data_IF_537046815722
#
_entry.id   IF_537046815722
#
_cell.length_a   1.000
_cell.length_b   1.000
_cell.length_c   1.000
_cell.angle_alpha   90.00
_cell.angle_beta   90.00
_cell.angle_gamma   90.00
#
_symmetry.space_group_name_H-M   'P 1'
#
loop_
_entity.id
_entity.type
_entity.pdbx_description
1 polymer ?
#
# COMPACT_ATOMS: atom_id res chain seq x y z
N UNK A 1 -8.50 8.65 8.83
CA UNK A 1 -8.40 7.77 7.70
C UNK A 1 -6.90 7.45 8.74
N UNK A 2 -6.60 5.93 8.62
CA UNK A 2 -5.30 5.27 9.62
C UNK A 2 -4.73 4.31 8.61
N UNK A 3 -3.52 4.62 8.46
CA UNK A 3 -2.44 2.69 7.75
C UNK A 3 -2.09 2.34 8.76
N UNK A 4 -2.12 0.88 8.42
CA UNK A 4 -1.09 0.45 8.91
C UNK A 4 -0.64 -1.16 7.87
N UNK A 5 0.70 -1.49 8.02
CA UNK A 5 1.01 -2.66 7.56
C UNK A 5 0.02 -3.69 7.44
N UNK A 6 0.09 -4.35 6.05
CA UNK A 6 -1.06 -5.54 5.88
C UNK A 6 -0.48 -7.07 6.75
N UNK A 7 -1.15 -7.70 7.49
CA UNK A 7 -1.09 -8.90 8.55
C UNK A 7 0.14 -10.20 7.14
N UNK A 8 1.27 -10.66 7.53
CA UNK A 8 2.01 -11.49 6.79
C UNK A 8 1.31 -12.28 5.82
N UNK A 9 0.11 -13.02 6.58
CA UNK A 9 -0.34 -14.52 6.53
C UNK A 9 -1.42 -13.75 5.44
N UNK A 10 -2.20 -13.07 5.47
CA UNK A 10 -3.20 -12.32 4.39
C UNK A 10 -2.43 -11.82 2.80
N UNK A 11 -1.26 -11.02 3.17
CA UNK A 11 0.02 -10.66 2.46
C UNK A 11 -0.17 -11.93 1.59
N UNK A 12 0.35 -12.65 1.52
CA UNK A 12 0.67 -13.64 1.38
C UNK A 12 -0.45 -14.84 0.70
N UNK A 13 -1.63 -14.64 0.83
CA UNK A 13 -2.82 -15.26 0.58
C UNK A 13 -3.72 -14.25 -0.96
N UNK A 14 -3.23 -13.20 -0.38
CA UNK A 14 -3.89 -12.18 -1.33
C UNK A 14 -2.52 -12.66 -2.92
N UNK A 15 -1.53 -12.11 -2.94
CA UNK A 15 -0.23 -12.55 -4.02
C UNK A 15 -0.69 -14.23 -4.13
N UNK A 16 -0.76 -15.18 -3.69
CA UNK A 16 -0.99 -16.25 -4.23
C UNK A 16 -2.59 -16.46 -5.21
N UNK A 17 -3.67 -15.39 -4.59
CA UNK A 17 -4.73 -15.49 -5.39
C UNK A 17 -5.78 -16.47 -4.73
N UNK A 18 -5.65 -16.43 -3.35
CA UNK A 18 -6.60 -17.19 -2.47
C UNK A 18 -7.82 -16.17 -2.02
N UNK A 19 -7.22 -14.51 -1.85
CA UNK A 19 -8.32 -13.64 -1.77
C UNK A 19 -7.92 -12.65 -2.46
N UNK A 20 -9.35 -12.01 -2.89
CA UNK A 20 -9.03 -10.74 -3.99
C UNK A 20 -10.57 -10.89 -4.30
N UNK A 21 -10.60 -9.40 -5.05
CA UNK A 21 -12.36 -9.41 -5.51
C UNK A 21 -12.85 -9.87 -7.02
N UNK A 22 -12.08 -10.95 -7.26
CA UNK A 22 -12.66 -11.92 -8.39
C UNK A 22 -12.85 -13.41 -7.14
N UNK A 23 -12.82 -13.43 -6.16
CA UNK A 23 -13.19 -15.00 -5.53
C UNK A 23 -14.24 -15.27 -5.06
N UNK A 24 -15.03 -15.81 -4.82
CA UNK A 24 -16.93 -15.79 -4.55
C UNK A 24 -16.08 -17.41 -3.94
N UNK A 25 -16.54 -18.12 -2.22
CA UNK A 25 -16.41 -16.80 -1.20
C UNK A 25 -15.20 -16.33 -1.00
N UNK A 26 -14.96 -15.22 -0.92
CA UNK A 26 -14.19 -14.67 -0.29
C UNK A 26 -14.04 -14.54 1.20
N UNK A 27 -15.44 -14.91 1.86
CA UNK A 27 -15.52 -14.57 3.46
C UNK A 27 -15.57 -15.84 4.21
N UNK A 28 -15.97 -16.85 3.50
CA UNK A 28 -15.71 -18.19 4.19
C UNK A 28 -14.07 -18.62 4.40
N UNK A 29 -13.48 -18.32 3.03
CA UNK A 29 -11.88 -18.80 2.57
C UNK A 29 -11.17 -18.11 3.69
N UNK A 30 -11.62 -16.88 3.70
CA UNK A 30 -11.04 -16.37 5.05
C UNK A 30 -11.13 -16.34 6.43
N UNK A 31 -12.69 -16.48 6.89
CA UNK A 31 -12.74 -17.35 8.18
C UNK A 31 -12.08 -18.74 8.36
N UNK A 32 -12.33 -19.52 6.95
CA UNK A 32 -12.09 -20.89 7.46
C UNK A 32 -10.51 -21.10 7.57
N UNK A 33 -9.75 -20.31 6.78
CA UNK A 33 -8.25 -20.79 6.57
C UNK A 33 -7.35 -19.64 7.63
N UNK A 34 -7.54 -18.41 8.05
CA UNK A 34 -7.06 -17.88 8.85
C UNK A 34 -7.74 -16.87 9.85
N UNK A 35 -8.36 -17.90 10.73
CA UNK A 35 -9.09 -17.48 11.70
C UNK A 35 -10.19 -16.51 11.51
N UNK A 36 -9.89 -15.59 10.61
CA UNK A 36 -10.89 -14.25 10.68
C UNK A 36 -11.80 -13.82 11.51
N UNK A 37 -12.19 -13.18 11.97
CA UNK A 37 -13.37 -12.83 12.46
C UNK A 37 -14.23 -12.63 11.26
N UNK A 38 -15.66 -13.22 11.00
CA UNK A 38 -16.21 -12.97 9.53
C UNK A 38 -16.59 -11.45 9.64
N UNK A 39 -16.67 -10.99 11.48
CA UNK A 39 -17.17 -9.54 11.14
C UNK A 39 -16.24 -8.32 10.48
N UNK A 40 -14.62 -8.92 10.56
CA UNK A 40 -13.69 -7.86 9.83
C UNK A 40 -14.11 -8.09 8.46
N UNK A 41 -14.71 -9.05 7.78
CA UNK A 41 -14.65 -9.78 6.45
C UNK A 41 -15.34 -8.94 5.90
N UNK A 42 -16.87 -8.59 6.63
CA UNK A 42 -17.88 -7.07 6.14
C UNK A 42 -17.57 -6.03 6.19
N UNK A 43 -16.35 -5.78 6.69
CA UNK A 43 -16.54 -4.56 6.87
C UNK A 43 -14.92 -3.98 5.88
N UNK A 44 -14.52 -4.94 4.98
CA UNK A 44 -13.92 -4.75 3.45
C UNK A 44 -14.34 -3.91 2.74
N UNK A 45 -13.87 -2.91 2.12
CA UNK A 45 -14.65 -2.10 1.21
C UNK A 45 -14.13 -2.71 -0.23
N UNK A 46 -12.76 -3.02 -0.64
CA UNK A 46 -12.41 -2.99 -1.80
C UNK A 46 -10.93 -2.90 -1.26
N UNK A 47 -9.75 -4.35 -2.22
CA UNK A 47 -9.08 -4.50 -2.46
C UNK A 47 -8.36 -3.06 -3.55
N UNK A 48 -6.74 -3.34 -3.36
CA UNK A 48 -6.66 -2.13 -4.55
C UNK A 48 -4.64 -2.10 -4.91
N UNK A 49 -3.79 -1.40 -5.80
CA UNK A 49 -4.87 -1.08 -6.81
C UNK A 49 -5.44 -1.89 -7.85
N UNK A 50 -6.49 -1.65 -8.84
CA UNK A 50 -7.32 -2.64 -9.95
C UNK A 50 -7.78 -3.61 -9.64
N UNK A 51 -8.05 -3.76 -8.46
CA UNK A 51 -9.19 -4.47 -7.21
C UNK A 51 -8.31 -5.88 -6.83
N UNK A 52 -7.21 -6.19 -7.53
CA UNK A 52 -6.29 -7.26 -7.02
C UNK A 52 -5.17 -7.48 -6.64
N UNK A 53 -4.23 -5.82 -6.00
CA UNK A 53 -3.02 -5.63 -5.45
C UNK A 53 -3.23 -5.66 -3.69
N UNK A 54 -2.54 -5.43 -3.26
CA UNK A 54 -1.87 -5.88 -1.52
C UNK A 54 -2.16 -5.01 -1.05
N UNK A 55 -3.45 -4.26 -1.15
CA UNK A 55 -3.51 -3.25 -0.24
C UNK A 55 -5.82 -3.20 -0.02
N UNK A 56 -5.94 -2.80 1.12
CA UNK A 56 -7.13 -2.74 1.49
C UNK A 56 -7.51 -1.51 2.03
N UNK A 57 -8.93 -1.28 1.94
CA UNK A 57 -9.57 -0.45 2.88
C UNK A 57 -10.65 -1.18 3.76
N UNK A 58 -10.68 -0.78 4.67
CA UNK A 58 -11.76 -1.15 6.06
C UNK A 58 -12.32 -0.25 6.63
N UNK A 59 -13.67 -0.59 6.41
CA UNK A 59 -14.48 0.76 7.58
C UNK A 59 -15.02 0.56 9.04
N UNK A 60 -14.13 1.02 9.56
CA UNK A 60 -14.30 1.04 11.50
C UNK A 60 -15.18 1.96 12.15
N UNK A 61 -16.15 2.48 10.88
CA UNK A 61 -16.94 3.54 11.75
C UNK A 61 -18.08 2.96 11.87
N UNK A 62 -18.17 3.40 13.28
CA UNK A 62 -20.00 3.06 13.97
C UNK A 62 -21.16 4.33 14.18
N UNK A 63 -21.99 4.33 13.31
CA UNK A 63 -23.32 4.86 13.40
C UNK A 63 -22.96 5.94 12.21
N UNK A 64 -22.57 6.22 11.35
CA UNK A 64 -22.39 7.37 10.78
C UNK A 64 -23.22 6.95 9.52
N UNK A 65 -24.41 8.23 9.61
CA UNK A 65 -25.41 8.16 8.46
C UNK A 65 -24.77 8.20 6.62
N UNK A 66 -25.48 7.58 5.97
CA UNK A 66 -25.17 7.73 4.75
C UNK A 66 -24.02 7.37 3.93
N UNK A 67 -23.15 7.31 4.85
CA UNK A 67 -21.45 6.42 4.33
C UNK A 67 -21.61 4.83 3.35
N UNK A 68 -22.90 4.06 3.12
CA UNK A 68 -22.89 3.45 2.11
C UNK A 68 -23.13 3.83 1.14
N UNK A 69 -23.49 5.56 0.64
CA UNK A 69 -23.79 5.96 -0.29
C UNK A 69 -22.56 6.52 -1.09
N UNK A 70 -21.65 6.24 -0.04
CA UNK A 70 -20.10 7.14 -0.45
C UNK A 70 -19.36 6.41 -0.60
N UNK A 71 -19.19 5.19 -0.36
CA UNK A 71 -18.64 4.08 -0.70
C UNK A 71 -18.03 3.91 -1.75
N UNK A 72 -18.89 3.95 -2.85
CA UNK A 72 -18.65 4.19 -4.70
C UNK A 72 -17.41 5.15 -4.92
N UNK A 73 -17.41 5.70 -4.34
CA UNK A 73 -16.66 7.14 -4.26
C UNK A 73 -15.28 7.05 -3.23
N UNK A 74 -15.19 6.69 -2.36
CA UNK A 74 -14.45 6.72 -1.37
C UNK A 74 -13.45 5.10 -2.38
N UNK A 75 -14.35 3.96 -2.81
CA UNK A 75 -13.07 3.39 -3.33
C UNK A 75 -12.24 3.61 -4.64
N UNK A 76 -13.60 4.56 -5.10
CA UNK A 76 -12.57 4.85 -6.41
C UNK A 76 -11.38 5.94 -6.25
N UNK A 77 -11.36 6.65 -5.30
CA UNK A 77 -10.68 7.85 -4.78
C UNK A 77 -9.14 6.56 -4.22
N UNK A 78 -9.62 5.73 -3.64
CA UNK A 78 -8.26 4.71 -3.43
C UNK A 78 -7.60 4.02 -4.00
N UNK A 79 -8.75 3.24 -5.28
CA UNK A 79 -7.59 2.97 -6.53
C UNK A 79 -6.82 3.66 -7.00
N UNK A 80 -7.04 5.03 -7.39
CA UNK A 80 -6.30 6.40 -8.21
C UNK A 80 -5.11 6.83 -6.66
N UNK A 81 -5.79 6.54 -5.82
CA UNK A 81 -4.43 7.06 -4.54
C UNK A 81 -3.06 5.44 -4.62
N UNK A 82 -3.81 4.39 -4.19
CA UNK A 82 -2.79 3.25 -4.33
C UNK A 82 -1.96 2.82 -5.84
N UNK A 83 -2.21 3.51 -6.88
CA UNK A 83 -1.29 3.58 -8.03
C UNK A 83 -0.87 4.75 -7.83
N UNK A 84 -0.74 5.54 -7.26
CA UNK A 84 0.59 6.55 -7.23
C UNK A 84 0.69 6.71 -6.16
N UNK A 85 0.35 6.50 -4.64
CA UNK A 85 1.25 6.64 -3.08
C UNK A 85 1.53 8.17 -3.31
N UNK A 86 2.43 7.97 -1.96
CA UNK A 86 2.51 9.56 -1.49
C UNK A 86 3.85 9.89 -1.98
N UNK A 87 4.87 9.11 -1.58
CA UNK A 87 6.18 8.81 -1.58
C UNK A 87 6.63 9.26 -2.90
N UNK A 88 6.52 8.67 -4.35
CA UNK A 88 6.63 8.97 -5.66
C UNK A 88 6.25 8.36 -7.19
N UNK A 89 5.06 9.02 -6.63
CA UNK A 89 3.92 8.09 -7.81
C UNK A 89 4.38 6.94 -8.05
N UNK A 90 4.56 5.73 -7.12
CA UNK A 90 4.45 4.55 -6.99
C UNK A 90 3.48 3.55 -6.23
N UNK A 91 3.37 2.50 -7.30
CA UNK A 91 2.40 1.27 -6.48
C UNK A 91 2.54 1.15 -5.03
N UNK A 92 1.25 1.29 -4.06
CA UNK A 92 1.50 0.88 -2.64
C UNK A 92 1.22 -0.64 -2.92
N UNK A 93 1.73 -1.25 -1.71
CA UNK A 93 1.83 -2.34 -1.80
C UNK A 93 1.89 -2.66 -0.15
N UNK A 94 0.94 -3.43 0.75
CA UNK A 94 1.22 -4.35 2.15
C UNK A 94 0.72 -3.16 3.11
N UNK A 95 -0.89 -2.67 2.45
CA UNK A 95 -1.49 -1.45 2.97
C UNK A 95 -2.63 -1.58 3.53
N UNK A 96 -2.98 -1.54 5.15
CA UNK A 96 -4.61 -2.12 4.96
C UNK A 96 -4.76 -0.80 5.87
N UNK A 97 -5.67 0.24 4.94
CA UNK A 97 -6.47 1.77 5.45
C UNK A 97 -7.49 1.48 5.98
N UNK A 98 -7.72 2.11 7.01
CA UNK A 98 -9.23 1.97 7.94
C UNK A 98 -9.63 3.09 7.89
N UNK A 99 -11.22 3.68 7.95
CA UNK A 99 -11.90 4.65 7.82
C UNK A 99 -12.24 4.44 9.67
N UNK A 100 -11.54 5.47 10.38
CA UNK A 100 -12.01 5.08 11.82
C UNK A 100 -13.48 6.17 12.00
N UNK A 101 -13.42 7.60 11.23
CA UNK A 101 -14.46 8.20 11.59
C UNK A 101 -14.74 8.95 10.28
N UNK A 102 -16.20 9.41 9.92
CA UNK A 102 -16.31 10.29 8.62
C UNK A 102 -17.49 10.97 9.23
N UNK A 103 -17.22 12.30 8.92
CA UNK A 103 -18.21 13.75 8.97
C UNK A 103 -19.07 13.44 7.65
N UNK A 104 -20.42 13.68 6.96
CA UNK A 104 -21.10 13.68 6.05
C UNK A 104 -22.31 15.02 5.86
N UNK A 105 -22.14 15.94 5.02
CA UNK A 105 -22.96 16.53 5.27
C UNK A 105 -24.26 16.10 4.72
N UNK A 106 -25.68 16.31 4.81
CA UNK A 106 -27.31 15.47 5.22
C UNK A 106 -27.37 16.07 3.54
N UNK A 107 -26.94 16.80 3.12
CA UNK A 107 -27.64 17.45 1.59
C UNK A 107 -26.60 16.52 0.57
N UNK A 108 -27.08 15.19 -0.37
CA UNK A 108 -26.80 14.35 -1.42
C UNK A 108 -26.17 14.93 -2.32
N UNK A 109 -26.82 16.22 -2.38
CA UNK A 109 -25.87 17.24 -3.76
C UNK A 109 -24.14 17.55 -3.51
N UNK A 110 -23.69 17.62 -1.80
CA UNK A 110 -22.80 17.96 -1.36
C UNK A 110 -21.69 16.71 -1.01
N UNK A 111 -22.54 15.61 -1.21
CA UNK A 111 -21.49 14.21 -1.40
C UNK A 111 -21.69 13.34 -2.49
N UNK A 112 -21.62 14.34 -3.74
CA UNK A 112 -21.00 14.13 -4.75
C UNK A 112 -19.43 13.17 -4.83
N UNK A 113 -18.89 12.62 -5.87
CA UNK A 113 -17.91 11.89 -5.89
C UNK A 113 -16.67 13.30 -6.16
N UNK A 114 -17.22 13.97 -6.73
CA UNK A 114 -16.22 15.39 -7.20
C UNK A 114 -15.71 15.66 -5.84
N UNK A 115 -16.43 15.85 -4.57
CA UNK A 115 -16.07 16.13 -2.73
C UNK A 115 -15.35 14.57 -2.43
N UNK A 116 -16.05 13.82 -2.74
CA UNK A 116 -15.51 12.63 -1.88
C UNK A 116 -13.82 11.83 -2.77
N UNK A 117 -13.81 11.98 -3.72
CA UNK A 117 -12.94 11.64 -4.53
C UNK A 117 -11.79 11.60 -4.24
N UNK A 118 -11.47 13.40 -4.06
CA UNK A 118 -10.29 13.94 -3.56
C UNK A 118 -10.03 14.48 -2.00
N UNK A 119 -10.92 14.42 -1.75
CA UNK A 119 -10.59 14.16 -0.34
C UNK A 119 -10.30 12.93 0.39
N UNK A 120 -10.64 11.94 -0.17
CA UNK A 120 -10.43 10.51 -0.09
C UNK A 120 -8.77 9.96 -0.04
N UNK A 121 -8.54 10.84 -1.47
CA UNK A 121 -7.01 10.40 -1.89
C UNK A 121 -5.90 11.49 -1.31
N UNK A 122 -6.42 12.50 -0.77
CA UNK A 122 -5.74 12.95 0.35
C UNK A 122 -5.69 12.44 1.84
N UNK A 123 -6.64 12.24 2.55
CA UNK A 123 -6.74 11.41 3.65
C UNK A 123 -6.23 9.74 3.42
N UNK A 124 -5.88 9.18 2.31
CA UNK A 124 -5.11 7.94 2.31
C UNK A 124 -3.88 8.42 2.01
N UNK A 125 -3.16 9.79 1.44
CA UNK A 125 -2.01 10.22 1.91
C UNK A 125 -1.11 10.79 2.57
N UNK A 126 -2.26 11.38 3.73
CA UNK A 126 -1.64 11.54 5.32
C UNK A 126 -2.04 10.20 5.48
N UNK A 127 -2.22 9.39 5.83
CA UNK A 127 -2.40 8.23 6.22
C UNK A 127 -1.43 7.61 5.95
N UNK A 128 -0.87 7.19 5.23
CA UNK A 128 0.04 6.30 4.41
C UNK A 128 1.53 7.51 5.16
N UNK A 129 1.79 8.26 5.11
CA UNK A 129 3.01 9.44 5.79
C UNK A 129 2.94 9.14 7.02
N UNK A 130 1.67 9.69 7.21
CA UNK A 130 1.99 9.37 9.11
C UNK A 130 2.30 8.17 9.64
N UNK A 131 2.10 7.06 9.20
CA UNK A 131 2.43 5.58 8.83
C UNK A 131 3.82 5.31 9.12
N UNK A 132 4.41 6.24 8.69
CA UNK A 132 6.57 6.12 8.56
C UNK A 132 6.16 4.90 6.98
N UNK A 133 5.70 5.23 5.83
CA UNK A 133 6.29 4.16 5.06
C UNK A 133 7.61 3.77 4.55
N UNK A 134 7.97 2.86 4.26
CA UNK A 134 8.89 2.34 3.79
C UNK A 134 8.94 1.99 2.23
N UNK A 135 10.21 2.37 1.38
CA UNK A 135 10.57 1.74 -0.20
C UNK A 135 10.61 0.04 -0.22
N UNK A 136 9.61 -0.61 -1.07
CA UNK A 136 10.07 -1.80 -1.20
C UNK A 136 11.04 -1.78 -2.34
N UNK A 137 12.38 -3.15 -2.71
CA UNK A 137 12.84 -3.24 -3.38
C UNK A 137 12.09 -4.92 -4.41
N UNK A 138 11.93 -4.79 -5.86
CA UNK A 138 11.75 -6.39 -6.25
C UNK A 138 13.23 -7.29 -6.19
N UNK A 139 12.88 -8.23 -5.07
CA UNK A 139 14.05 -9.31 -5.20
C UNK A 139 14.13 -10.06 -6.42
N UNK A 140 14.71 -10.88 -7.70
CA UNK A 140 14.28 -11.65 -8.48
C UNK A 140 15.43 -12.79 -7.86
N UNK A 141 14.60 -13.88 -8.19
CA UNK A 141 15.78 -14.95 -8.28
C UNK A 141 16.41 -15.57 -9.94
N UNK A 142 17.79 -15.64 -9.37
CA UNK A 142 18.44 -16.06 -10.78
C UNK A 142 19.17 -17.63 -10.59
N UNK A 143 18.90 -17.63 -11.33
CA UNK A 143 19.35 -19.69 -11.33
C UNK A 143 20.41 -19.56 -12.66
N UNK A 144 21.69 -19.89 -12.26
CA UNK A 144 22.44 -19.96 -13.66
C UNK A 144 23.37 -21.45 -13.28
N UNK A 145 23.90 -21.50 -14.42
CA UNK A 145 24.88 -23.08 -14.53
C UNK A 145 26.01 -22.15 -14.95
N UNK A 146 26.64 -22.88 -14.17
CA UNK A 146 28.41 -22.27 -13.92
C UNK A 146 29.02 -23.73 -13.70
N UNK A 147 30.22 -23.86 -14.45
CA UNK A 147 31.36 -24.67 -14.23
C UNK A 147 32.27 -24.37 -12.76
N UNK A 148 32.59 -25.39 -12.03
CA UNK A 148 32.45 -25.74 -10.38
C UNK A 148 33.53 -24.62 -9.81
N UNK A 149 34.65 -24.74 -10.77
CA UNK A 149 35.84 -23.76 -10.56
C UNK A 149 34.96 -22.15 -10.49
N UNK A 150 33.82 -21.79 -10.81
CA UNK A 150 33.43 -20.48 -11.60
C UNK A 150 32.14 -20.29 -10.06
N UNK A 151 32.10 -21.22 -9.40
CA UNK A 151 31.24 -20.91 -8.13
C UNK A 151 31.51 -20.06 -7.37
N UNK A 152 32.59 -20.36 -6.54
CA UNK A 152 32.91 -19.48 -5.87
C UNK A 152 33.38 -17.85 -6.46
N UNK A 153 34.04 -17.60 -7.05
CA UNK A 153 33.31 -15.88 -7.52
C UNK A 153 31.98 -15.44 -8.00
N UNK A 154 31.38 -16.11 -8.25
CA UNK A 154 30.26 -16.44 -8.67
C UNK A 154 29.39 -15.60 -7.19
N UNK A 155 29.70 -16.64 -6.19
CA UNK A 155 29.35 -16.25 -4.81
C UNK A 155 29.68 -15.15 -4.52
N UNK A 156 31.17 -14.79 -4.53
CA UNK A 156 31.53 -13.69 -4.22
C UNK A 156 30.65 -12.51 -4.59
N UNK A 157 30.59 -12.44 -5.81
CA UNK A 157 29.83 -11.18 -6.81
C UNK A 157 28.47 -11.18 -6.16
N UNK A 158 27.73 -12.25 -5.75
CA UNK A 158 26.54 -12.24 -5.10
C UNK A 158 26.48 -11.80 -3.89
N UNK A 159 27.47 -12.12 -2.97
CA UNK A 159 27.51 -11.25 -1.48
C UNK A 159 27.85 -9.59 -2.04
N UNK A 160 28.52 -9.38 -2.80
CA UNK A 160 29.10 -7.96 -3.02
C UNK A 160 27.53 -7.34 -3.48
N UNK A 161 26.53 -7.62 -4.38
CA UNK A 161 25.86 -7.17 -4.67
C UNK A 161 24.47 -7.50 -3.74
N UNK A 162 24.29 -7.89 -2.69
CA UNK A 162 23.57 -8.13 -1.51
C UNK A 162 22.65 -9.64 -2.03
N UNK A 163 22.76 -10.17 -2.53
CA UNK A 163 22.10 -11.52 -2.97
C UNK A 163 22.57 -12.47 -1.79
N UNK A 164 21.39 -13.19 -1.73
CA UNK A 164 21.40 -14.28 -0.73
C UNK A 164 21.07 -15.58 -1.69
N UNK A 165 21.93 -16.59 -1.31
CA UNK A 165 22.05 -17.93 -2.36
C UNK A 165 21.23 -18.89 -1.38
N UNK A 166 20.39 -19.10 -2.73
CA UNK A 166 18.82 -20.02 -2.51
C UNK A 166 19.31 -21.13 -3.11
N UNK A 167 18.42 -22.45 -2.45
CA UNK A 167 18.13 -23.89 -3.20
C UNK A 167 17.29 -23.66 -3.92
N UNK A 168 17.15 -23.53 -5.50
CA UNK A 168 15.99 -23.80 -6.31
C UNK A 168 14.73 -22.76 -6.66
N UNK A 169 14.75 -22.66 -7.50
CA UNK A 169 13.45 -22.21 -8.21
C UNK A 169 13.79 -21.10 -9.32
N UNK A 170 13.04 -20.47 -10.11
CA UNK A 170 13.28 -19.28 -11.23
C UNK A 170 11.57 -18.67 -11.23
N UNK A 171 12.06 -17.60 -10.68
CA UNK A 171 11.05 -16.21 -11.22
C UNK A 171 10.80 -14.96 -10.47
N UNK A 172 10.23 -14.13 -10.64
CA UNK A 172 10.19 -12.93 -9.30
C UNK A 172 9.76 -13.97 -8.11
N UNK A 173 10.68 -13.45 -7.13
CA UNK A 173 10.36 -14.22 -6.03
C UNK A 173 9.67 -13.51 -4.93
N UNK A 174 10.26 -12.51 -3.98
CA UNK A 174 9.18 -11.05 -3.45
C UNK A 174 9.40 -9.94 -3.37
N UNK A 175 8.55 -9.36 -3.04
CA UNK A 175 9.38 -7.61 -2.69
C UNK A 175 10.06 -7.74 -1.23
N UNK A 176 10.98 -6.81 -0.97
CA UNK A 176 11.63 -6.80 0.22
C UNK A 176 11.54 -5.28 1.05
N UNK A 177 11.45 -5.12 1.89
CA UNK A 177 11.28 -3.59 2.52
C UNK A 177 12.71 -3.20 2.55
N UNK A 178 12.79 -2.10 1.91
CA UNK A 178 14.25 -1.45 2.13
C UNK A 178 15.04 -0.95 3.78
N UNK A 179 16.17 -1.05 4.20
CA UNK A 179 16.34 -0.94 5.42
C UNK A 179 16.32 0.43 5.75
N UNK A 180 16.63 1.51 4.95
CA UNK A 180 16.85 3.11 4.99
C UNK A 180 15.05 3.43 5.46
N UNK A 181 15.56 4.18 6.39
CA UNK A 181 13.96 4.91 6.15
C UNK A 181 14.09 6.08 5.11
N UNK A 182 13.33 6.24 4.36
CA UNK A 182 12.83 7.52 2.96
C UNK A 182 12.99 8.63 3.33
N UNK A 183 12.16 8.78 4.87
CA UNK A 183 11.89 10.22 5.11
C UNK A 183 13.03 10.90 6.05
N UNK A 184 14.43 9.76 6.27
CA UNK A 184 15.13 9.94 7.63
C UNK A 184 15.71 11.14 6.01
N UNK A 185 16.26 12.80 6.62
CA UNK A 185 17.11 13.27 6.14
C UNK A 185 18.65 12.94 5.91
N UNK A 186 19.00 13.05 4.66
CA UNK A 186 20.79 12.32 4.78
C UNK A 186 20.86 10.72 4.73
N UNK A 187 19.69 9.82 4.91
CA UNK A 187 19.73 8.86 4.50
C UNK A 187 19.85 7.76 3.42
N UNK A 188 20.58 6.85 2.97
CA UNK A 188 20.29 6.31 1.61
C UNK A 188 18.66 6.29 0.64
N UNK A 189 17.61 6.11 2.07
CA UNK A 189 16.57 6.08 1.57
C UNK A 189 15.93 7.76 0.86
N UNK A 190 16.44 8.59 1.57
CA UNK A 190 15.81 9.54 1.55
C UNK A 190 16.60 10.26 -0.12
N UNK A 191 17.96 9.96 0.05
CA UNK A 191 18.68 10.21 -1.60
C UNK A 191 17.64 9.46 -2.66
N UNK A 192 17.41 8.13 -2.42
CA UNK A 192 16.85 6.82 -4.08
C UNK A 192 15.39 7.83 -3.74
N UNK A 193 15.26 8.27 -2.66
CA UNK A 193 13.27 9.13 -2.94
C UNK A 193 13.71 9.79 -3.41
N UNK A 194 14.89 11.41 -3.46
CA UNK A 194 14.48 12.43 -4.13
C UNK A 194 15.08 11.83 -5.76
N UNK A 195 15.78 10.90 -5.82
CA UNK A 195 15.73 10.29 -7.48
C UNK A 195 14.91 10.07 -8.07
N UNK A 196 13.99 9.03 -7.74
CA UNK A 196 13.24 8.72 -7.88
C UNK A 196 12.20 9.87 -8.72
N UNK A 197 11.80 10.66 -7.76
CA UNK A 197 10.95 12.11 -7.65
C UNK A 197 11.25 12.73 -9.33
N UNK A 198 12.48 13.31 -8.83
CA UNK A 198 13.32 14.13 -9.80
C UNK A 198 13.75 13.31 -11.30
N UNK A 199 13.19 11.77 -11.52
CA UNK A 199 13.59 11.24 -12.86
C UNK A 199 11.93 11.28 -13.16
N UNK A 200 10.74 11.51 -12.68
CA UNK A 200 9.25 11.74 -12.82
C UNK A 200 8.92 12.89 -12.73
N UNK A 201 9.72 14.04 -12.35
CA UNK A 201 9.60 15.23 -12.57
C UNK A 201 8.68 15.81 -11.79
N UNK A 202 8.89 14.97 -10.36
CA UNK A 202 8.61 15.49 -8.97
C UNK A 202 9.30 16.16 -8.40
N UNK A 203 8.74 17.36 -7.63
CA UNK A 203 10.10 18.05 -6.69
C UNK A 203 10.52 16.98 -5.52
N UNK A 204 12.02 17.26 -5.96
CA UNK A 204 13.07 16.50 -4.86
C UNK A 204 12.74 16.41 -3.61
N UNK A 205 12.02 17.14 -2.93
CA UNK A 205 11.89 17.20 -1.17
C UNK A 205 10.26 17.13 -1.44
N UNK A 206 9.82 16.15 -0.73
CA UNK A 206 8.55 15.14 0.22
C UNK A 206 7.81 16.63 0.10
N UNK A 207 6.24 16.63 -0.27
CA UNK A 207 5.41 17.61 -0.32
C UNK A 207 5.21 17.48 1.65
N UNK A 208 5.00 19.09 2.34
CA UNK A 208 4.63 18.36 3.42
C UNK A 208 3.53 18.35 3.64
N UNK A 209 3.20 17.91 5.14
CA UNK A 209 1.85 16.86 5.45
C UNK A 209 0.73 17.74 5.63
N UNK A 210 0.91 19.11 5.69
CA UNK A 210 -0.09 20.05 6.22
C UNK A 210 -0.29 20.38 4.51
N UNK A 211 -0.21 19.90 3.03
CA UNK A 211 -0.49 19.95 2.21
C UNK A 211 -1.90 19.14 1.59
N UNK A 212 -1.96 18.42 2.51
CA UNK A 212 -2.95 17.23 2.35
C UNK A 212 -3.73 17.04 3.22
N UNK A 213 -3.35 17.55 5.18
CA UNK A 213 -4.06 18.16 5.77
C UNK A 213 -5.57 19.30 5.38
N UNK A 214 -6.43 19.30 6.20
CA UNK A 214 -7.14 20.52 5.97
C UNK A 214 -6.66 21.81 7.02
N UNK A 215 -6.01 22.66 6.71
CA UNK A 215 -5.08 23.34 7.69
C UNK A 215 -6.23 23.21 9.29
N UNK A 216 -5.03 24.13 10.30
CA UNK A 216 -6.20 24.23 11.30
C UNK A 216 -7.28 24.43 11.77
N UNK A 217 -8.07 23.78 12.34
CA UNK A 217 -9.79 23.40 12.43
C UNK A 217 -9.81 25.19 13.50
N UNK A 218 -9.19 25.32 14.21
CA UNK A 218 -8.98 25.94 15.16
C UNK A 218 -9.31 27.90 14.62
N UNK A 219 -9.35 27.64 13.30
CA UNK A 219 -10.08 29.14 12.90
C UNK A 219 -11.34 28.99 12.29
N UNK A 220 -12.01 28.65 12.80
CA UNK A 220 -13.77 28.54 12.48
C UNK A 220 -14.39 28.45 13.37
#
# INVERSE_FOLDING_TARGET
MKARPMEEHLAKAIDEGYIGSRVDPQLQVMSEKFDWDTDLGKQIWCFGPRNTSLNMVVNKCAGVSFLNETKGSVVAGFQDASLEGALAHEEMRGICFEICDVVLHENPIERTGRQIIPTTRRAIYVAQLTAKPMLMKPVYLVEFQALQEALNTISSLFDDNRGKVLNSGMLFDHWELMSFDPLEPGSQGAQLLANMRKRKGLTEHMVPLSKYEDGDKDKL
#
